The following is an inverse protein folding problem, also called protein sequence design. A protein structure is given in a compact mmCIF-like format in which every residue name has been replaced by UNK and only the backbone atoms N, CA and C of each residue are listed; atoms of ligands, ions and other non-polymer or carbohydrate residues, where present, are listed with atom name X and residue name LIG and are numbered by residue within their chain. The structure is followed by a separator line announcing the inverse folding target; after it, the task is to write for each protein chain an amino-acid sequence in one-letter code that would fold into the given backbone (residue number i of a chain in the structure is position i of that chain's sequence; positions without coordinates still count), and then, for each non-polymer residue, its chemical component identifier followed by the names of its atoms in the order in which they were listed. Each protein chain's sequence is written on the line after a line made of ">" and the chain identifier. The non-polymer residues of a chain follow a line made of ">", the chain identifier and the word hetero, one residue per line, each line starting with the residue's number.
data_IF_429836919810
#
_entry.id   IF_429836919810
#
_cell.length_a   1.000
_cell.length_b   1.000
_cell.length_c   1.000
_cell.angle_alpha   90.00
_cell.angle_beta   90.00
_cell.angle_gamma   90.00
#
_symmetry.space_group_name_H-M   'P 1'
#
loop_
_entity.id
_entity.type
_entity.pdbx_description
1 polymer ?
#
# COMPACT_ATOMS: atom_id res chain seq x y z
N UNK A 1 7.93 -11.90 14.72
CA UNK A 1 9.21 -11.92 14.60
C UNK A 1 9.46 -11.57 12.89
N UNK A 2 9.09 -10.69 12.55
CA UNK A 2 9.45 -10.31 10.88
C UNK A 2 10.85 -10.72 10.26
N UNK A 3 11.17 -11.52 10.01
CA UNK A 3 12.17 -12.15 9.14
C UNK A 3 13.03 -10.98 8.63
N UNK A 4 14.36 -10.87 9.02
CA UNK A 4 15.44 -9.95 8.83
C UNK A 4 15.98 -10.30 7.01
N UNK A 5 15.04 -10.42 6.25
CA UNK A 5 15.48 -11.33 5.08
C UNK A 5 16.71 -9.91 4.52
N UNK A 6 17.41 -8.72 4.76
CA UNK A 6 17.47 -7.78 4.33
C UNK A 6 19.40 -8.49 4.38
N UNK A 7 19.13 -8.82 5.75
CA UNK A 7 20.44 -9.70 6.38
C UNK A 7 20.97 -10.60 5.12
N UNK A 8 20.01 -11.60 4.80
CA UNK A 8 20.55 -12.59 3.36
C UNK A 8 20.89 -11.90 2.39
N UNK A 9 20.42 -10.70 1.61
CA UNK A 9 21.04 -10.34 0.35
C UNK A 9 22.45 -9.45 0.69
N UNK A 10 23.59 -10.45 1.53
CA UNK A 10 24.58 -9.84 1.02
C UNK A 10 25.82 -9.97 -0.33
N UNK A 11 25.44 -10.85 -1.00
CA UNK A 11 26.18 -11.51 -1.87
C UNK A 11 26.08 -11.56 -3.20
N UNK A 12 25.28 -10.08 -3.75
CA UNK A 12 25.37 -9.74 -4.88
C UNK A 12 25.37 -7.98 -5.21
N UNK A 13 25.81 -8.10 -6.49
CA UNK A 13 26.49 -6.89 -7.32
C UNK A 13 25.04 -5.78 -6.83
N UNK A 14 23.82 -6.31 -6.95
CA UNK A 14 22.47 -5.37 -6.46
C UNK A 14 22.26 -5.40 -5.15
N UNK A 15 23.06 -5.94 -4.28
CA UNK A 15 22.20 -6.06 -2.48
C UNK A 15 21.95 -4.91 -1.95
N UNK A 16 22.36 -4.20 -2.54
CA UNK A 16 22.11 -3.30 -1.51
C UNK A 16 20.38 -2.18 -1.97
N UNK A 17 20.50 -2.11 -3.59
CA UNK A 17 19.22 -1.81 -3.78
C UNK A 17 18.43 -2.66 -3.56
N UNK A 18 18.61 -4.57 -3.69
CA UNK A 18 17.53 -5.29 -3.05
C UNK A 18 17.15 -5.01 -1.49
N UNK A 19 18.04 -4.65 -0.79
CA UNK A 19 17.86 -4.21 1.04
C UNK A 19 16.84 -2.97 0.97
N UNK A 20 17.19 -2.07 -0.05
CA UNK A 20 16.72 -0.78 0.40
C UNK A 20 14.86 -1.14 -0.45
N UNK A 21 15.12 -2.12 -1.56
CA UNK A 21 13.18 -2.50 -1.50
C UNK A 21 12.91 -3.07 -0.66
N UNK A 22 13.66 -4.17 0.36
CA UNK A 22 13.12 -5.23 0.94
C UNK A 22 12.09 -3.89 2.19
N UNK A 23 13.58 -3.63 2.81
CA UNK A 23 13.22 -2.41 3.88
C UNK A 23 12.01 -1.51 3.28
N UNK A 24 11.93 -0.92 1.94
CA UNK A 24 11.15 0.17 1.84
C UNK A 24 9.32 -0.79 1.73
N UNK A 25 8.94 -1.87 1.06
CA UNK A 25 8.48 -2.98 1.29
C UNK A 25 7.67 -3.50 2.74
N UNK A 26 8.68 -3.41 3.62
CA UNK A 26 8.33 -3.84 4.86
C UNK A 26 8.06 -2.66 5.82
N UNK A 27 8.33 -1.62 5.26
CA UNK A 27 7.73 -0.36 5.83
C UNK A 27 6.42 0.00 5.25
N UNK A 28 6.21 -0.70 4.28
CA UNK A 28 4.59 -0.08 3.63
C UNK A 28 4.18 -1.21 4.21
N UNK A 29 4.40 -2.12 4.05
CA UNK A 29 3.44 -3.37 4.83
C UNK A 29 2.89 -3.07 6.52
N UNK A 30 4.25 -2.65 7.25
CA UNK A 30 3.89 -2.23 8.33
C UNK A 30 2.77 -1.01 8.74
N UNK A 31 2.96 -0.02 7.68
CA UNK A 31 2.05 1.32 7.71
C UNK A 31 1.24 0.83 7.40
N UNK A 32 0.58 -0.09 6.40
CA UNK A 32 -0.74 -0.06 5.92
C UNK A 32 -1.15 -1.08 6.96
N UNK A 33 -0.90 -2.01 8.08
CA UNK A 33 -1.63 -3.10 8.59
C UNK A 33 -1.85 -2.36 9.39
N UNK A 34 -1.45 -1.12 10.23
CA UNK A 34 -1.62 -0.05 10.98
C UNK A 34 -2.83 0.37 10.73
N UNK A 35 -2.47 0.83 9.76
CA UNK A 35 -3.68 1.72 8.73
C UNK A 35 -5.07 1.16 8.34
N UNK A 36 -4.79 -0.26 8.65
CA UNK A 36 -6.13 -1.05 8.47
C UNK A 36 -6.85 -1.56 9.60
N UNK A 37 -5.90 -2.45 10.17
CA UNK A 37 -6.96 -2.32 11.48
C UNK A 37 -7.51 -1.05 12.00
N UNK A 38 -6.76 0.08 12.03
CA UNK A 38 -7.19 1.50 12.46
C UNK A 38 -8.60 2.10 12.22
N UNK A 39 -8.92 1.41 10.58
CA UNK A 39 -9.84 1.70 10.01
C UNK A 39 -10.98 0.99 10.11
N UNK A 40 -10.50 -0.72 10.25
CA UNK A 40 -11.87 -1.19 10.53
C UNK A 40 -12.44 -1.00 11.83
N UNK A 41 -11.59 -1.13 12.67
CA UNK A 41 -11.41 -0.75 14.36
C UNK A 41 -12.22 0.17 15.11
N UNK A 42 -12.39 1.12 14.30
CA UNK A 42 -12.78 2.49 14.45
C UNK A 42 -13.79 3.35 13.67
N UNK A 43 -14.11 2.49 11.78
CA UNK A 43 -14.79 3.15 11.70
C UNK A 43 -15.73 2.13 10.31
N UNK A 44 -15.56 0.46 10.92
CA UNK A 44 -15.91 -0.14 10.09
C UNK A 44 -16.05 -0.78 8.62
N UNK A 45 -14.63 0.37 7.75
CA UNK A 45 -14.28 0.35 6.60
C UNK A 45 -13.24 0.08 6.46
N UNK A 46 -13.19 -0.92 5.22
CA UNK A 46 -11.45 -1.05 4.61
C UNK A 46 -11.00 -0.30 3.73
N UNK A 47 -9.57 -0.78 4.25
CA UNK A 47 -8.61 0.63 3.40
C UNK A 47 -8.94 0.80 1.87
N UNK A 48 -9.53 -0.54 0.79
CA UNK A 48 -9.66 0.15 -0.60
C UNK A 48 -10.79 1.16 -0.59
N UNK A 49 -12.41 0.97 0.25
CA UNK A 49 -13.08 1.45 0.53
C UNK A 49 -12.83 3.23 0.81
N UNK A 50 -12.27 3.08 1.89
CA UNK A 50 -11.80 4.40 1.93
C UNK A 50 -11.36 5.19 1.06
N UNK A 51 -10.07 4.65 0.46
CA UNK A 51 -9.06 5.14 -0.82
C UNK A 51 -10.33 5.78 -1.92
N UNK A 52 -11.24 5.01 -2.20
CA UNK A 52 -12.42 5.05 -3.23
C UNK A 52 -13.08 6.41 -2.65
N UNK A 53 -13.71 6.34 -1.52
CA UNK A 53 -14.30 7.27 -1.29
C UNK A 53 -13.55 8.79 -1.04
N UNK A 54 -12.02 8.89 -0.85
CA UNK A 54 -11.13 9.89 -0.92
C UNK A 54 -10.65 10.65 -2.06
N UNK A 55 -10.97 9.70 -3.21
CA UNK A 55 -10.95 10.01 -4.84
C UNK A 55 -12.06 10.62 -5.10
N UNK A 56 -13.32 9.88 -4.68
CA UNK A 56 -14.15 10.78 -4.93
C UNK A 56 -14.98 12.46 -4.55
N UNK A 57 -14.48 12.08 -3.25
CA UNK A 57 -14.53 13.27 -2.38
C UNK A 57 -12.99 14.50 -3.23
N UNK A 58 -12.36 14.08 -3.83
CA UNK A 58 -11.15 14.98 -3.79
C UNK A 58 -11.84 15.42 -5.55
N UNK A 59 -12.89 14.84 -6.62
CA UNK A 59 -13.30 14.82 -7.60
C UNK A 59 -15.14 15.48 -7.91
N UNK A 60 -15.33 16.71 -7.04
CA UNK A 60 -17.08 16.88 -7.08
C UNK A 60 -17.43 17.20 -8.25
N UNK A 61 -17.05 17.13 -9.60
CA UNK A 61 -17.83 16.88 -10.60
C UNK A 61 -18.10 15.30 -11.05
N UNK A 62 -17.54 14.47 -10.29
CA UNK A 62 -17.60 13.44 -10.40
C UNK A 62 -15.95 12.91 -10.96
N UNK A 63 -16.24 11.05 -11.27
CA UNK A 63 -15.14 10.49 -11.85
C UNK A 63 -15.73 9.15 -12.36
N UNK A 64 -14.97 9.13 -13.75
CA UNK A 64 -15.89 7.81 -14.56
C UNK A 64 -14.72 6.37 -13.44
N UNK A 65 -15.25 5.39 -13.61
CA UNK A 65 -14.96 4.00 -13.37
C UNK A 65 -13.62 3.82 -13.80
N UNK A 66 -13.00 4.43 -15.25
CA UNK A 66 -11.96 4.14 -15.47
C UNK A 66 -11.02 5.15 -14.62
N UNK A 67 -11.19 6.01 -14.72
CA UNK A 67 -10.23 7.18 -14.11
C UNK A 67 -10.30 6.65 -12.24
N UNK A 68 -10.87 6.27 -12.08
CA UNK A 68 -10.94 5.81 -10.26
C UNK A 68 -10.21 4.74 -10.35
N UNK A 69 -9.90 3.99 -11.02
CA UNK A 69 -9.57 2.53 -11.56
C UNK A 69 -7.63 2.85 -11.71
N UNK A 70 -7.26 4.16 -12.20
CA UNK A 70 -6.36 4.20 -12.81
C UNK A 70 -5.57 4.80 -11.90
N UNK A 71 -6.52 5.77 -10.65
CA UNK A 71 -5.93 6.64 -9.43
C UNK A 71 -5.83 5.30 -8.30
N UNK A 72 -6.54 4.56 -8.15
CA UNK A 72 -6.03 4.09 -6.97
C UNK A 72 -5.38 2.31 -7.29
N UNK A 73 -4.59 2.47 -8.26
CA UNK A 73 -3.32 1.62 -8.88
C UNK A 73 -3.78 0.22 -8.17
N UNK A 74 -4.56 -0.16 -8.58
CA UNK A 74 -5.11 -1.75 -8.36
C UNK A 74 -4.65 -2.58 -9.48
N UNK A 75 -3.88 -3.59 -9.55
CA UNK A 75 -3.81 -4.10 -10.82
C UNK A 75 -5.21 -5.20 -11.10
N UNK A 76 -5.36 -4.52 -11.92
CA UNK A 76 -6.65 -5.90 -13.03
C UNK A 76 -6.28 -7.04 -12.54
N UNK A 77 -6.93 -8.13 -11.75
CA UNK A 77 -6.71 -9.10 -10.95
C UNK A 77 -6.05 -10.46 -11.70
#
# INVERSE_FOLDING_TARGET
>A
MILDSETTAVESDHGDELRLWLRLLTCTTLIEGTVRSRLRGRFDVTLPRFDLMAQLDRAPDGMTLSDVSKRMMVSNG
#
